data_IF_812528968724
#
_entry.id   IF_812528968724
#
_cell.length_a   1.000
_cell.length_b   1.000
_cell.length_c   1.000
_cell.angle_alpha   90.00
_cell.angle_beta   90.00
_cell.angle_gamma   90.00
#
_symmetry.space_group_name_H-M   'P 1'
#
loop_
_entity.id
_entity.type
_entity.pdbx_description
1 polymer ?
#
# COMPACT_ATOMS: atom_id res chain seq x y z
N UNK A 1 0.39 23.30 6.02
CA UNK A 1 2.00 23.49 6.23
C UNK A 1 1.44 24.87 7.28
N UNK A 2 0.94 25.82 7.00
CA UNK A 2 0.92 26.54 7.59
C UNK A 2 -0.28 26.70 8.43
N UNK A 3 -1.44 26.03 8.48
CA UNK A 3 -2.34 26.10 9.44
C UNK A 3 -1.80 24.85 10.57
N UNK A 4 -1.82 23.82 10.22
CA UNK A 4 -1.08 22.73 11.11
C UNK A 4 0.34 22.85 11.85
N UNK A 5 1.33 22.81 10.79
CA UNK A 5 2.43 23.17 11.31
C UNK A 5 3.36 24.34 11.84
N UNK A 6 2.32 25.33 11.74
CA UNK A 6 2.74 26.44 11.53
C UNK A 6 3.94 26.98 10.78
N UNK A 7 4.24 26.33 10.31
CA UNK A 7 5.89 27.06 9.24
C UNK A 7 6.02 28.52 8.75
N UNK A 8 6.76 29.37 8.59
CA UNK A 8 6.64 30.85 8.05
C UNK A 8 7.98 30.60 7.19
N UNK A 9 7.76 31.76 6.54
CA UNK A 9 8.82 32.56 5.55
C UNK A 9 9.88 31.44 5.98
N UNK A 10 11.16 31.26 5.31
CA UNK A 10 12.22 31.05 5.53
C UNK A 10 12.66 29.78 6.25
N UNK A 11 11.62 28.94 6.64
CA UNK A 11 11.34 27.87 7.42
C UNK A 11 11.43 26.51 6.17
N UNK A 12 12.60 25.32 6.68
CA UNK A 12 12.63 24.24 5.65
C UNK A 12 11.28 23.23 6.16
N UNK A 13 11.36 22.80 5.32
CA UNK A 13 10.34 21.70 4.91
C UNK A 13 10.74 20.63 4.08
N UNK A 14 10.54 19.22 3.97
CA UNK A 14 10.90 18.44 3.27
C UNK A 14 9.32 18.24 2.51
N UNK A 15 9.26 18.04 0.86
CA UNK A 15 8.52 17.84 -0.24
C UNK A 15 9.26 16.66 -1.10
N UNK A 16 7.95 15.53 -1.18
CA UNK A 16 8.30 15.11 -2.06
C UNK A 16 7.56 15.38 -3.71
N UNK A 17 8.04 15.94 -4.62
CA UNK A 17 7.71 15.81 -6.10
C UNK A 17 6.83 14.89 -6.85
N UNK A 18 6.41 15.41 -7.84
CA UNK A 18 5.89 13.85 -9.01
C UNK A 18 6.68 13.11 -9.61
N UNK A 19 8.24 12.94 -9.29
CA UNK A 19 9.62 12.80 -9.71
C UNK A 19 9.67 11.56 -8.90
N UNK A 20 8.84 11.45 -7.39
CA UNK A 20 9.19 10.59 -6.45
C UNK A 20 10.78 10.81 -5.81
N UNK A 21 10.94 11.86 -6.18
CA UNK A 21 12.53 12.75 -5.28
C UNK A 21 12.34 13.63 -3.89
N UNK A 22 12.72 13.43 -2.49
CA UNK A 22 12.16 14.02 -1.71
C UNK A 22 13.89 15.56 -1.63
N UNK A 23 13.24 16.67 -1.39
CA UNK A 23 13.91 17.95 -1.45
C UNK A 23 13.90 18.57 0.13
N UNK A 24 14.90 19.23 0.22
CA UNK A 24 14.68 19.96 1.38
C UNK A 24 14.25 21.51 0.67
N UNK A 25 13.62 21.60 1.23
CA UNK A 25 12.65 23.68 0.35
C UNK A 25 12.78 24.53 1.64
N UNK A 26 12.76 25.36 0.60
CA UNK A 26 12.49 27.06 1.86
C UNK A 26 11.05 27.15 1.49
N UNK A 27 10.53 27.61 2.14
CA UNK A 27 8.79 28.31 2.24
C UNK A 27 9.44 29.50 1.97
N UNK A 28 9.45 30.35 0.65
CA UNK A 28 9.63 31.53 0.07
C UNK A 28 8.11 32.20 -0.35
N UNK A 29 6.85 31.78 0.02
CA UNK A 29 5.88 32.55 0.11
C UNK A 29 4.90 31.20 1.42
N UNK A 30 3.74 32.22 2.25
CA UNK A 30 2.80 30.96 3.21
C UNK A 30 2.08 31.67 3.21
N UNK A 31 1.48 32.16 2.08
CA UNK A 31 -0.17 32.67 1.91
C UNK A 31 -1.37 31.28 2.57
N UNK A 32 -2.57 31.58 3.16
CA UNK A 32 -3.02 30.46 3.49
C UNK A 32 -3.72 29.36 2.83
N UNK A 33 -3.93 30.11 1.37
CA UNK A 33 -4.32 29.27 0.46
C UNK A 33 -3.28 28.74 -0.74
N UNK A 34 -2.02 29.38 -0.95
CA UNK A 34 -1.00 28.87 -1.18
C UNK A 34 0.52 29.06 -0.61
N UNK A 35 0.94 28.29 -1.05
CA UNK A 35 2.22 28.05 -0.37
C UNK A 35 3.39 27.45 -1.54
N UNK A 36 4.69 28.50 -1.13
CA UNK A 36 5.31 28.26 -2.61
C UNK A 36 6.36 27.97 -1.52
N UNK A 37 7.14 26.95 -2.46
CA UNK A 37 8.58 26.48 -1.82
C UNK A 37 9.69 26.61 -3.11
N UNK A 38 10.89 26.83 -2.52
CA UNK A 38 11.78 26.50 -3.57
C UNK A 38 12.75 25.53 -2.82
N UNK A 39 13.43 24.55 -3.54
CA UNK A 39 14.24 23.10 -3.38
C UNK A 39 15.38 23.47 -3.81
N UNK A 40 16.10 23.46 -2.63
CA UNK A 40 18.03 24.07 -2.49
C UNK A 40 18.53 22.29 -2.06
N UNK A 41 17.97 21.43 -2.16
CA UNK A 41 18.87 20.38 -1.92
C UNK A 41 18.16 18.57 -1.81
N UNK A 42 18.85 18.08 -2.91
CA UNK A 42 17.89 16.50 -2.96
C UNK A 42 18.72 15.52 -1.66
N UNK A 43 17.35 15.12 -1.45
CA UNK A 43 17.88 13.85 -0.44
C UNK A 43 18.15 12.78 -1.14
N UNK A 44 19.54 12.11 -1.33
CA UNK A 44 19.55 10.91 -1.86
C UNK A 44 19.05 9.28 -0.86
N UNK A 45 18.71 9.72 0.14
CA UNK A 45 18.60 9.20 1.51
C UNK A 45 16.95 8.56 0.99
N UNK A 46 16.30 6.88 0.62
CA UNK A 46 15.44 7.05 0.61
C UNK A 46 14.98 5.93 1.48
N UNK A 47 13.61 5.46 2.07
CA UNK A 47 13.26 4.69 2.75
C UNK A 47 12.28 3.43 2.01
N UNK A 48 12.34 3.46 0.50
CA UNK A 48 11.55 2.70 -0.24
C UNK A 48 12.14 1.64 -0.15
N UNK A 49 10.99 0.20 -0.02
CA UNK A 49 12.15 -1.02 -0.34
C UNK A 49 12.22 -0.73 -1.59
N UNK A 50 13.29 -1.73 -1.89
CA UNK A 50 13.60 -2.33 -3.52
C UNK A 50 13.11 -2.90 -4.01
N UNK A 51 12.34 -4.03 -2.85
CA UNK A 51 11.43 -4.97 -3.80
C UNK A 51 9.71 -4.42 -4.01
N UNK A 52 9.09 -4.45 -5.36
CA UNK A 52 7.99 -4.10 -4.91
C UNK A 52 6.94 -5.09 -4.66
N UNK A 53 6.25 -4.66 -3.26
CA UNK A 53 5.30 -5.67 -2.44
C UNK A 53 4.27 -4.98 -2.81
N UNK A 54 2.77 -5.89 -3.53
CA UNK A 54 1.80 -5.56 -3.23
C UNK A 54 0.89 -6.77 -2.48
N UNK A 55 0.12 -6.33 -2.07
CA UNK A 55 -0.73 -6.76 -1.17
C UNK A 55 -1.99 -6.90 -1.80
N UNK A 56 -2.68 -8.22 -1.90
CA UNK A 56 -4.04 -8.29 -2.05
C UNK A 56 -4.62 -8.64 -1.21
N UNK A 57 -5.92 -8.29 -0.86
CA UNK A 57 -6.85 -8.61 0.39
C UNK A 57 -8.54 -8.44 0.20
N UNK A 58 -9.25 -9.12 1.15
CA UNK A 58 -10.49 -8.99 0.92
C UNK A 58 -10.77 -8.10 2.07
N UNK A 59 -11.95 -6.78 1.50
CA UNK A 59 -12.41 -5.54 2.87
C UNK A 59 -12.58 -6.01 3.90
N UNK A 60 -12.22 -5.72 4.77
CA UNK A 60 -12.17 -5.89 6.19
C UNK A 60 -14.17 -5.16 6.51
N UNK A 61 -14.17 -5.02 7.80
CA UNK A 61 -15.12 -4.86 8.24
C UNK A 61 -14.65 -3.61 9.53
N UNK A 62 -15.51 -2.38 9.04
CA UNK A 62 -15.36 -1.15 10.28
C UNK A 62 -14.05 -0.47 9.73
N UNK A 63 -13.47 -0.13 10.83
CA UNK A 63 -12.35 0.61 10.80
C UNK A 63 -10.52 -0.01 10.82
N UNK A 64 -10.77 -1.73 11.02
CA UNK A 64 -9.91 -2.55 10.46
C UNK A 64 -9.21 -2.31 9.57
N UNK A 65 -9.78 -1.71 8.35
CA UNK A 65 -9.74 -1.89 6.46
C UNK A 65 -8.78 -0.17 7.09
N UNK A 66 -9.48 0.67 7.60
CA UNK A 66 -8.35 1.71 7.32
C UNK A 66 -7.05 1.75 8.09
N UNK A 67 -7.38 1.31 9.45
CA UNK A 67 -5.82 0.48 10.06
C UNK A 67 -4.71 -0.28 9.12
N UNK A 68 -5.27 -1.38 8.61
CA UNK A 68 -4.59 -2.01 7.67
C UNK A 68 -3.89 -1.30 6.76
N UNK A 69 -4.88 0.10 5.84
CA UNK A 69 -4.28 0.46 5.11
C UNK A 69 -3.03 1.73 5.46
N UNK A 70 -3.32 2.12 6.53
CA UNK A 70 -2.45 2.78 7.09
C UNK A 70 -0.91 1.63 7.46
N UNK A 71 -0.98 0.79 8.12
CA UNK A 71 -0.31 -0.25 8.86
C UNK A 71 0.36 -0.28 7.42
N UNK A 72 0.10 -1.12 6.42
CA UNK A 72 0.46 -1.10 5.01
C UNK A 72 1.31 -0.30 4.55
N UNK A 73 0.62 0.90 4.50
CA UNK A 73 1.33 1.84 3.85
C UNK A 73 2.58 2.54 4.58
N UNK A 74 2.69 2.44 6.01
CA UNK A 74 4.23 2.34 7.01
C UNK A 74 5.18 1.58 6.87
N UNK A 75 4.46 0.16 5.89
CA UNK A 75 5.73 -0.76 6.07
C UNK A 75 6.26 -1.01 4.87
N UNK A 76 5.79 -0.01 3.77
CA UNK A 76 6.75 0.17 2.78
C UNK A 76 6.00 -0.90 1.11
N UNK A 77 4.72 -0.80 1.68
CA UNK A 77 3.67 -1.64 0.44
C UNK A 77 4.02 -0.60 -0.53
N UNK A 78 3.77 -1.09 -1.80
CA UNK A 78 3.84 -0.62 -2.84
C UNK A 78 2.48 0.04 -4.13
N UNK A 79 1.69 -1.15 -3.44
CA UNK A 79 0.04 -1.36 -4.15
C UNK A 79 -0.64 -2.42 -3.16
N UNK A 80 -1.78 -1.79 -3.03
CA UNK A 80 -3.03 -2.82 -2.37
C UNK A 80 -4.15 -2.51 -3.60
N UNK A 81 -4.20 -4.49 -3.66
CA UNK A 81 -5.40 -4.33 -4.20
C UNK A 81 -6.76 -5.21 -3.64
N UNK A 82 -8.04 -4.64 -3.30
CA UNK A 82 -9.08 -5.37 -2.24
C UNK A 82 -9.60 -5.58 -3.57
N UNK A 83 -10.16 -7.41 -3.30
CA UNK A 83 -10.70 -8.11 -4.01
C UNK A 83 -12.33 -8.82 -3.10
N UNK A 84 -13.28 -9.47 -4.07
CA UNK A 84 -14.21 -9.81 -3.46
C UNK A 84 -13.58 -11.31 -3.54
N UNK A 85 -13.74 -11.89 -2.21
CA UNK A 85 -13.61 -13.20 -2.10
C UNK A 85 -14.65 -14.11 -1.64
N UNK A 86 -14.89 -15.62 -1.49
CA UNK A 86 -16.01 -16.21 -1.63
C UNK A 86 -16.49 -16.04 0.08
N UNK A 87 -15.47 -16.11 0.70
CA UNK A 87 -15.82 -15.83 2.56
C UNK A 87 -15.71 -14.54 3.10
N UNK A 88 -15.79 -13.56 2.17
CA UNK A 88 -15.95 -11.89 2.25
C UNK A 88 -17.29 -11.72 3.16
N UNK A 89 -17.21 -11.33 4.37
CA UNK A 89 -18.08 -11.00 5.09
C UNK A 89 -18.79 -9.33 5.14
N UNK A 90 -17.36 -8.44 4.59
CA UNK A 90 -17.51 -7.12 4.43
C UNK A 90 -17.83 -6.59 2.94
N UNK A 91 -19.16 -6.91 2.42
CA UNK A 91 -18.97 -6.57 0.76
C UNK A 91 -19.26 -4.95 0.33
N UNK A 92 -18.55 -4.30 -0.49
CA UNK A 92 -18.57 -3.08 -0.63
C UNK A 92 -19.50 -3.09 -1.81
N UNK A 93 -20.68 -2.41 -1.97
CA UNK A 93 -21.70 -2.32 -2.70
C UNK A 93 -20.82 -1.23 -4.41
N UNK A 94 -21.42 -1.55 -5.28
CA UNK A 94 -20.47 -1.04 -6.50
C UNK A 94 -20.94 0.47 -6.14
N UNK A 95 -21.95 0.94 -6.00
CA UNK A 95 -21.99 2.61 -6.25
C UNK A 95 -20.97 3.22 -4.83
N UNK A 96 -20.60 2.14 -3.76
CA UNK A 96 -19.63 2.65 -2.85
C UNK A 96 -18.24 2.36 -2.92
N UNK A 97 -18.13 1.91 -3.86
CA UNK A 97 -16.72 1.94 -4.03
C UNK A 97 -15.64 2.87 -4.99
N UNK A 98 -16.15 4.04 -5.83
CA UNK A 98 -15.35 4.96 -5.75
C UNK A 98 -15.26 6.21 -4.93
N UNK A 99 -16.37 6.06 -4.21
CA UNK A 99 -16.45 7.47 -2.77
C UNK A 99 -15.47 6.43 -1.47
N UNK A 100 -15.33 5.38 -1.39
CA UNK A 100 -14.28 4.28 -0.21
C UNK A 100 -12.88 4.67 -0.82
N UNK A 101 -12.33 4.75 -2.13
CA UNK A 101 -11.33 4.75 -2.24
C UNK A 101 -11.03 6.24 -2.57
N UNK A 102 -11.54 6.81 -2.58
CA UNK A 102 -11.46 8.39 -2.61
C UNK A 102 -11.01 8.32 -0.91
N UNK A 103 -11.23 8.16 -0.27
CA UNK A 103 -11.16 8.16 1.07
C UNK A 103 -10.05 8.21 1.38
N UNK A 104 -10.00 6.26 1.30
CA UNK A 104 -9.19 5.48 1.50
C UNK A 104 -7.95 6.08 1.09
N UNK A 105 -7.68 6.63 -0.06
CA UNK A 105 -6.56 7.30 -1.01
C UNK A 105 -5.60 8.71 0.09
N UNK A 106 -7.10 9.32 0.72
CA UNK A 106 -6.32 10.08 1.65
C UNK A 106 -5.45 9.68 3.32
N UNK A 107 -6.16 8.41 3.34
CA UNK A 107 -5.38 7.68 4.63
C UNK A 107 -4.01 7.01 4.37
N UNK A 108 -3.65 6.38 2.68
CA UNK A 108 -2.87 6.20 2.28
C UNK A 108 -1.73 7.19 2.60
N UNK A 109 -1.95 8.63 1.75
CA UNK A 109 -1.31 9.94 1.90
C UNK A 109 -0.47 10.47 2.72
N UNK A 110 -1.50 10.25 3.95
CA UNK A 110 -1.58 10.55 5.40
C UNK A 110 -0.04 10.07 6.41
N UNK A 111 -0.14 8.69 5.82
CA UNK A 111 0.57 7.44 6.46
C UNK A 111 1.59 7.75 5.55
N UNK A 112 1.79 7.72 4.31
CA UNK A 112 2.52 8.06 3.74
C UNK A 112 3.91 9.11 4.16
N UNK A 113 2.87 10.28 4.33
CA UNK A 113 3.61 11.68 4.73
C UNK A 113 3.86 11.46 6.34
N UNK A 114 3.36 10.84 7.03
CA UNK A 114 4.01 10.53 8.39
C UNK A 114 5.36 9.19 8.44
N UNK A 115 5.14 8.42 8.06
CA UNK A 115 6.17 7.65 7.80
C UNK A 115 7.18 8.22 6.69
N UNK A 116 7.52 9.30 6.23
CA UNK A 116 8.27 9.63 5.25
C UNK A 116 8.72 9.06 4.41
N UNK A 117 8.05 8.45 3.88
CA UNK A 117 7.40 7.84 2.42
C UNK A 117 7.61 8.58 0.97
N UNK A 118 8.53 8.37 0.23
CA UNK A 118 8.41 8.87 -1.40
C UNK A 118 7.25 8.27 -2.14
N UNK A 119 7.05 7.29 -1.92
CA UNK A 119 5.87 6.75 -2.64
C UNK A 119 4.76 6.44 -2.09
N UNK A 120 3.50 7.47 -2.30
CA UNK A 120 2.13 7.21 -1.47
C UNK A 120 1.55 5.42 -2.73
N UNK A 121 1.46 4.45 -2.03
CA UNK A 121 0.79 3.49 -2.30
C UNK A 121 -0.06 3.37 -3.14
N UNK A 122 -0.76 2.60 -4.19
CA UNK A 122 -1.63 2.52 -5.09
C UNK A 122 -2.55 1.78 -4.38
N UNK A 123 -3.65 2.17 -4.66
CA UNK A 123 -4.97 1.37 -3.83
C UNK A 123 -6.08 1.11 -5.46
N UNK A 124 -6.49 -0.20 -5.56
CA UNK A 124 -7.29 -0.66 -6.65
C UNK A 124 -8.47 -1.61 -6.07
N UNK A 125 -9.64 -1.82 -6.64
CA UNK A 125 -10.43 -2.87 -6.06
C UNK A 125 -10.82 -3.68 -7.51
N UNK A 126 -10.93 -5.18 -7.40
CA UNK A 126 -11.00 -5.72 -8.54
C UNK A 126 -12.51 -6.64 -7.78
N UNK A 127 -13.14 -7.32 -9.02
CA UNK A 127 -14.34 -7.66 -8.29
C UNK A 127 -14.32 -8.93 -8.50
N UNK A 128 -13.16 -9.39 -8.31
CA UNK A 128 -13.08 -11.32 -8.28
C UNK A 128 -11.72 -11.71 -8.17
N UNK A 129 -11.38 -12.73 -7.52
CA UNK A 129 -10.17 -13.85 -7.28
C UNK A 129 -9.41 -13.95 -9.16
N UNK A 130 -10.00 -13.52 -10.33
CA UNK A 130 -10.04 -14.22 -11.17
C UNK A 130 -9.21 -13.08 -12.10
N UNK A 131 -10.48 -11.71 -11.88
CA UNK A 131 -10.01 -10.45 -12.07
C UNK A 131 -8.27 -10.17 -11.44
N UNK A 132 -8.23 -10.43 -10.49
CA UNK A 132 -6.73 -10.21 -9.35
C UNK A 132 -5.91 -11.27 -9.99
N UNK A 133 -5.81 -11.93 -10.38
CA UNK A 133 -4.95 -13.37 -10.79
C UNK A 133 -4.47 -12.21 -12.43
N UNK A 134 -5.77 -12.13 -13.18
CA UNK A 134 -5.30 -11.45 -14.70
C UNK A 134 -4.65 -10.19 -14.32
N UNK A 135 -4.60 -9.44 -13.22
CA UNK A 135 -4.13 -8.40 -13.14
C UNK A 135 -2.67 -8.60 -12.70
N UNK A 136 -2.35 -9.20 -12.33
CA UNK A 136 -1.15 -10.01 -11.42
C UNK A 136 -0.37 -10.57 -12.26
N UNK A 137 -0.29 -11.04 -13.23
CA UNK A 137 0.06 -12.32 -14.16
C UNK A 137 1.58 -12.13 -14.21
N UNK A 138 2.12 -11.30 -14.52
CA UNK A 138 3.77 -10.65 -14.21
C UNK A 138 4.45 -10.37 -13.04
N UNK A 139 4.37 -10.56 -11.92
CA UNK A 139 4.47 -10.43 -10.58
C UNK A 139 5.84 -11.90 -11.08
N UNK A 140 6.76 -11.72 -10.63
CA UNK A 140 7.65 -11.72 -10.02
C UNK A 140 7.74 -13.18 -9.41
N UNK A 141 6.70 -13.50 -8.09
CA UNK A 141 6.26 -13.80 -7.26
C UNK A 141 5.17 -14.02 -6.16
N UNK A 142 4.30 -14.80 -6.15
CA UNK A 142 3.45 -15.16 -5.80
C UNK A 142 3.24 -15.90 -4.33
N UNK A 143 2.50 -15.09 -3.59
CA UNK A 143 2.54 -15.86 -2.41
C UNK A 143 0.90 -15.85 -1.48
N UNK A 144 0.87 -16.72 -1.00
CA UNK A 144 -0.64 -17.31 -0.54
C UNK A 144 -0.52 -17.39 1.09
N UNK A 145 -0.80 -16.33 1.98
CA UNK A 145 -1.35 -16.64 3.42
C UNK A 145 -2.32 -17.67 3.42
N UNK A 146 -1.80 -19.04 3.47
CA UNK A 146 -3.22 -19.96 3.61
C UNK A 146 -2.97 -20.37 5.40
N UNK A 147 -4.03 -20.25 6.06
CA UNK A 147 -3.86 -21.16 7.19
C UNK A 147 -3.82 -22.17 7.49
N UNK A 148 -3.98 -23.15 6.51
CA UNK A 148 -4.35 -24.79 6.70
C UNK A 148 -2.48 -25.00 6.57
N UNK A 149 -1.46 -24.13 6.01
CA UNK A 149 -0.20 -24.72 5.96
C UNK A 149 -0.15 -24.13 7.08
N UNK A 150 -0.08 -23.34 8.37
CA UNK A 150 0.70 -23.13 9.21
C UNK A 150 0.36 -24.24 10.28
N UNK A 151 -0.84 -24.77 10.48
CA UNK A 151 -0.77 -26.32 10.89
C UNK A 151 -0.14 -26.90 10.89
N UNK A 152 0.73 -26.91 9.61
CA UNK A 152 1.19 -28.03 9.38
C UNK A 152 3.20 -27.65 9.69
N UNK A 153 2.86 -26.47 10.44
CA UNK A 153 4.32 -25.68 10.62
C UNK A 153 5.19 -25.68 9.29
N UNK A 154 4.47 -25.78 7.96
CA UNK A 154 5.03 -25.12 6.33
C UNK A 154 5.22 -23.78 6.27
N UNK A 155 6.61 -23.32 6.49
CA UNK A 155 6.89 -22.17 6.09
C UNK A 155 8.17 -22.02 5.42
N UNK A 156 8.25 -23.20 4.82
CA UNK A 156 9.47 -23.82 4.03
C UNK A 156 9.35 -23.14 2.35
N UNK A 157 8.75 -22.92 2.33
CA UNK A 157 8.34 -22.17 0.93
C UNK A 157 8.90 -20.47 0.90
N UNK A 158 8.40 -19.71 1.82
CA UNK A 158 8.75 -18.56 2.37
C UNK A 158 10.01 -18.56 2.56
N UNK A 159 10.31 -19.50 3.71
CA UNK A 159 11.90 -19.11 3.61
C UNK A 159 13.01 -19.43 2.50
N UNK A 160 12.42 -20.47 1.75
CA UNK A 160 13.00 -20.19 0.32
C UNK A 160 13.41 -18.90 -0.09
N UNK A 161 11.85 -18.25 -0.48
CA UNK A 161 11.55 -16.99 -1.13
C UNK A 161 12.27 -16.13 -0.33
N UNK A 162 12.32 -16.03 0.81
CA UNK A 162 13.25 -14.93 1.35
C UNK A 162 14.96 -15.13 1.40
N UNK A 163 15.25 -16.39 1.06
CA UNK A 163 16.85 -16.19 0.62
C UNK A 163 17.29 -15.99 -0.54
N UNK A 164 15.98 -16.01 -1.85
CA UNK A 164 16.24 -15.22 -3.00
C UNK A 164 16.99 -13.78 -2.73
N UNK A 165 17.48 -13.20 -4.08
CA UNK A 165 17.79 -11.47 -3.82
C UNK A 165 16.80 -11.47 -4.49
N UNK A 166 15.53 -10.79 -4.00
CA UNK A 166 14.40 -9.98 -3.70
C UNK A 166 14.72 -8.53 -4.61
N UNK A 167 16.15 -7.78 -4.70
CA UNK A 167 15.93 -6.49 -5.06
C UNK A 167 15.48 -6.23 -6.30
N UNK A 168 14.51 -5.09 -6.72
CA UNK A 168 13.81 -4.83 -8.10
C UNK A 168 13.02 -6.11 -8.26
N UNK A 169 12.69 -6.91 -7.40
CA UNK A 169 11.29 -7.81 -7.51
C UNK A 169 10.30 -7.15 -7.56
N UNK A 170 8.91 -7.90 -8.41
CA UNK A 170 7.68 -7.55 -7.62
C UNK A 170 7.81 -8.44 -7.00
N UNK A 171 6.36 -8.67 -5.98
CA UNK A 171 6.17 -9.89 -5.01
C UNK A 171 4.36 -9.31 -4.82
N UNK A 172 3.50 -10.38 -5.15
CA UNK A 172 1.99 -10.30 -4.19
C UNK A 172 1.90 -11.14 -3.75
N UNK A 173 1.13 -10.89 -2.05
CA UNK A 173 0.53 -11.39 -1.41
C UNK A 173 -0.47 -11.32 -1.20
N UNK A 174 -1.13 -12.47 -1.07
CA UNK A 174 -3.03 -12.79 -1.12
C UNK A 174 -3.46 -13.38 -0.08
N UNK A 175 -4.10 -12.32 0.92
CA UNK A 175 -4.68 -12.84 2.18
C UNK A 175 -5.88 -13.67 2.00
N UNK A 176 -6.38 -14.03 3.11
CA UNK A 176 -8.62 -14.15 3.41
C UNK A 176 -8.65 -13.52 3.84
N UNK A 177 -9.82 -13.35 4.13
CA UNK A 177 -11.28 -12.21 4.91
C UNK A 177 -11.12 -13.45 6.33
N UNK A 178 -11.77 -12.62 7.11
CA UNK A 178 -11.71 -12.70 8.79
C UNK A 178 -12.14 -14.55 8.74
N UNK A 179 -12.84 -14.99 7.24
CA UNK A 179 -13.55 -16.19 7.18
C UNK A 179 -12.19 -17.24 6.67
N UNK A 180 -10.75 -16.98 6.67
CA UNK A 180 -9.78 -17.78 5.64
C UNK A 180 -10.14 -17.72 4.24
N UNK A 181 -9.53 -18.82 3.52
CA UNK A 181 -9.18 -18.77 1.84
C UNK A 181 -9.90 -19.96 2.14
N UNK A 182 -11.35 -20.10 1.21
CA UNK A 182 -11.34 -21.32 0.55
C UNK A 182 -10.98 -21.82 -0.22
N UNK A 183 -11.66 -23.58 -0.29
CA UNK A 183 -10.48 -24.64 -0.72
C UNK A 183 -10.44 -25.05 -2.44
N UNK A 184 -12.04 -23.89 -2.74
CA UNK A 184 -12.24 -23.34 -4.42
C UNK A 184 -11.32 -22.19 -4.81
N UNK A 185 -11.07 -21.61 -4.02
CA UNK A 185 -9.99 -19.53 -4.17
C UNK A 185 -8.61 -21.13 -3.93
N UNK A 186 -7.97 -22.07 -3.30
CA UNK A 186 -7.00 -21.97 -3.32
C UNK A 186 -6.88 -23.21 -4.21
N UNK A 187 -7.97 -23.33 -5.36
CA UNK A 187 -7.34 -23.99 -6.10
C UNK A 187 -7.38 -23.42 -7.89
N UNK A 188 -8.10 -22.51 -7.42
CA UNK A 188 -7.59 -20.84 -8.43
C UNK A 188 -6.42 -20.36 -8.27
N UNK A 189 -5.90 -20.50 -6.96
CA UNK A 189 -4.36 -19.77 -7.05
C UNK A 189 -3.67 -20.45 -6.57
N UNK A 190 -3.07 -21.47 -6.78
CA UNK A 190 -2.46 -22.90 -7.26
C UNK A 190 -2.31 -23.27 -7.89
#
# INVERSE_FOLDING_TARGET
IVRVMRKNINDKVFIVFNDEIKYICNIIDNNINRVIVEPFEKVEESNELKTKITVAIPPLKNDKIEYLLQKLTELGVFNIILFNSERNIAKIKADKINSKLKRWDKILKEAAEQSKRNIIPTLSYVNSLQELINTTTNMDYKVVAYEKESHNKNNENLKALLKDDLNNKSIIAVFGSEGGISENEISILT
#
